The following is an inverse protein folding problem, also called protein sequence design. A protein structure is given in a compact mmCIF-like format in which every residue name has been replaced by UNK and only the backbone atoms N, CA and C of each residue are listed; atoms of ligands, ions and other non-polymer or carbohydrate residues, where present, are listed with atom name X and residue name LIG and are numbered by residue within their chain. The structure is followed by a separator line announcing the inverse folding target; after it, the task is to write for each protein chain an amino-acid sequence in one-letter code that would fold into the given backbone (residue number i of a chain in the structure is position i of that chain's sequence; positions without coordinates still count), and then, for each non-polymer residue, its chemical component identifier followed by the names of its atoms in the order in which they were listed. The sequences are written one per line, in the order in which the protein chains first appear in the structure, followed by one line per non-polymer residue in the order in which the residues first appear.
data_IF_814753133884
#
_entry.id   IF_814753133884
#
_cell.length_a   1.000
_cell.length_b   1.000
_cell.length_c   1.000
_cell.angle_alpha   90.00
_cell.angle_beta   90.00
_cell.angle_gamma   90.00
#
_symmetry.space_group_name_H-M   'P 1'
#
loop_
_entity.id
_entity.type
_entity.pdbx_description
1 polymer ?
#
# COMPACT_ATOMS: atom_id res chain seq x y z
N UNK A 1 2.19 -20.64 -29.01
CA UNK A 1 2.61 -19.66 -28.53
C UNK A 1 2.26 -19.33 -27.30
N UNK A 2 3.64 -19.53 -26.15
CA UNK A 2 3.51 -18.58 -24.61
C UNK A 2 2.14 -17.83 -24.35
N UNK A 3 1.55 -19.09 -23.43
CA UNK A 3 1.90 -18.81 -21.59
C UNK A 3 0.73 -17.43 -21.08
N UNK A 4 0.27 -17.72 -20.37
CA UNK A 4 -0.28 -17.49 -18.70
C UNK A 4 -0.40 -16.47 -18.20
N UNK A 5 -1.41 -16.71 -17.98
CA UNK A 5 -1.87 -15.83 -16.49
C UNK A 5 -2.54 -16.92 -15.15
N UNK A 6 -2.53 -17.62 -14.71
CA UNK A 6 -2.26 -18.40 -13.59
C UNK A 6 -3.17 -16.79 -12.78
N UNK A 7 -4.39 -17.17 -12.38
CA UNK A 7 -5.47 -16.15 -11.05
C UNK A 7 -4.32 -16.17 -10.11
N UNK A 8 -3.70 -14.87 -9.55
CA UNK A 8 -2.89 -15.40 -8.12
C UNK A 8 -4.29 -15.03 -7.10
N UNK A 9 -4.67 -16.41 -6.15
CA UNK A 9 -6.10 -16.04 -5.65
C UNK A 9 -5.53 -15.04 -3.66
N UNK A 10 -5.37 -13.90 -4.23
CA UNK A 10 -5.62 -13.77 -3.54
C UNK A 10 -7.18 -14.11 -2.70
N UNK A 11 -7.14 -13.63 -1.70
CA UNK A 11 -8.65 -14.04 -0.93
C UNK A 11 -10.02 -12.74 -1.21
N UNK A 12 -10.67 -12.90 -1.80
CA UNK A 12 -11.80 -12.14 -1.87
C UNK A 12 -12.61 -12.10 -1.10
N UNK A 13 -12.49 -11.29 -0.14
CA UNK A 13 -13.64 -10.83 0.79
C UNK A 13 -15.07 -10.64 -0.05
N UNK A 14 -15.43 -11.29 -0.86
CA UNK A 14 -16.72 -10.96 -1.27
C UNK A 14 -17.43 -11.80 -0.28
N UNK A 15 -18.27 -11.36 0.38
CA UNK A 15 -19.93 -11.82 1.03
C UNK A 15 -20.70 -13.10 0.08
N UNK A 16 -20.70 -13.84 1.03
CA UNK A 16 -21.62 -15.12 0.92
C UNK A 16 -22.82 -13.84 2.06
N UNK A 17 -23.14 -13.27 0.84
CA UNK A 17 -25.11 -12.84 2.14
C UNK A 17 -25.92 -14.45 2.05
N UNK A 18 -25.62 -14.41 3.30
CA UNK A 18 -26.34 -15.67 4.45
C UNK A 18 -27.11 -15.09 5.47
N UNK A 19 -28.40 -15.26 5.38
CA UNK A 19 -29.63 -14.61 6.07
C UNK A 19 -29.73 -15.04 7.72
N UNK A 20 -28.23 -15.74 7.92
CA UNK A 20 -27.54 -15.91 9.54
C UNK A 20 -26.95 -15.12 10.98
N UNK A 21 -26.79 -13.79 9.96
CA UNK A 21 -25.69 -13.10 10.53
C UNK A 21 -26.26 -11.98 11.54
N UNK A 22 -28.10 -12.10 11.33
CA UNK A 22 -28.54 -11.68 12.45
C UNK A 22 -28.62 -12.17 13.89
N UNK A 23 -28.66 -13.22 13.49
CA UNK A 23 -28.52 -14.15 15.19
C UNK A 23 -27.12 -13.64 16.21
N UNK A 24 -26.35 -13.33 15.66
CA UNK A 24 -24.66 -14.00 15.77
C UNK A 24 -24.26 -12.40 16.06
N UNK A 25 -25.10 -11.38 15.48
CA UNK A 25 -25.17 -9.77 15.60
C UNK A 25 -25.55 -9.55 17.44
N UNK A 26 -26.72 -9.94 18.04
CA UNK A 26 -27.32 -9.97 19.04
C UNK A 26 -26.15 -9.90 20.28
N UNK A 27 -25.28 -11.04 20.58
CA UNK A 27 -24.51 -10.88 21.51
C UNK A 27 -22.71 -10.58 21.46
N UNK A 28 -22.51 -9.67 20.74
CA UNK A 28 -21.52 -9.09 20.41
C UNK A 28 -21.65 -7.40 20.48
N UNK A 29 -23.28 -7.26 20.81
CA UNK A 29 -23.56 -5.59 20.63
C UNK A 29 -23.26 -4.72 21.78
N UNK A 30 -22.81 -5.21 22.82
CA UNK A 30 -22.21 -4.36 24.28
C UNK A 30 -21.28 -3.95 24.03
N UNK A 31 -20.77 -3.03 23.52
CA UNK A 31 -19.70 -1.97 23.20
C UNK A 31 -19.32 -1.98 21.90
N UNK A 32 -20.19 -2.17 20.81
CA UNK A 32 -19.11 -1.33 19.44
C UNK A 32 -19.50 0.22 19.38
N UNK A 33 -18.38 0.95 19.99
CA UNK A 33 -18.17 1.97 19.17
C UNK A 33 -18.09 1.93 17.80
N UNK A 34 -18.99 2.77 17.05
CA UNK A 34 -18.95 2.41 15.47
C UNK A 34 -18.12 2.71 14.75
N UNK A 35 -17.14 1.59 14.39
CA UNK A 35 -16.00 1.71 14.17
C UNK A 35 -15.47 2.75 12.74
N UNK A 36 -16.96 2.94 12.10
CA UNK A 36 -16.68 3.84 10.68
C UNK A 36 -16.89 5.14 10.93
N UNK A 37 -17.20 5.60 12.30
CA UNK A 37 -17.26 7.05 12.68
C UNK A 37 -16.08 7.38 13.50
N UNK A 38 -15.43 6.81 13.64
CA UNK A 38 -13.78 6.58 14.74
C UNK A 38 -13.01 7.60 13.78
N UNK A 39 -12.22 8.55 14.57
CA UNK A 39 -11.02 9.33 13.29
C UNK A 39 -10.07 8.41 12.83
N UNK A 40 -9.33 8.22 12.07
CA UNK A 40 -7.66 8.02 11.83
C UNK A 40 -6.95 7.53 13.13
N UNK A 41 -6.81 8.51 14.24
CA UNK A 41 -6.11 8.39 15.52
C UNK A 41 -6.53 7.07 16.56
N UNK A 42 -7.80 6.87 16.40
CA UNK A 42 -8.38 6.15 17.38
C UNK A 42 -8.13 4.72 16.43
N UNK A 43 -8.72 4.51 14.92
CA UNK A 43 -8.28 3.68 14.45
C UNK A 43 -7.67 2.69 13.94
N UNK A 44 -6.01 3.58 14.14
CA UNK A 44 -4.70 3.34 13.89
C UNK A 44 -4.08 3.00 15.37
N UNK A 45 -4.58 3.00 16.52
CA UNK A 45 -4.27 2.52 17.72
C UNK A 45 -5.12 1.37 18.04
N UNK A 46 -6.27 0.96 17.30
CA UNK A 46 -6.95 -0.29 17.69
C UNK A 46 -6.27 -1.11 16.78
N UNK A 47 -6.12 -0.75 15.85
CA UNK A 47 -5.32 -1.86 14.79
C UNK A 47 -4.05 -2.44 15.35
N UNK A 48 -2.92 -0.96 16.01
CA UNK A 48 -1.62 -1.40 16.49
C UNK A 48 -2.06 -2.42 17.14
N UNK A 49 -3.17 -2.49 18.26
CA UNK A 49 -3.53 -3.60 19.05
C UNK A 49 -4.31 -5.11 18.69
N UNK A 50 -4.21 -5.54 17.19
CA UNK A 50 -4.93 -6.66 16.76
C UNK A 50 -5.70 -6.11 16.07
N UNK A 51 -6.57 -4.86 16.01
CA UNK A 51 -7.92 -5.08 15.76
C UNK A 51 -7.91 -4.97 14.76
N UNK A 52 -8.61 -6.31 13.93
CA UNK A 52 -8.27 -5.99 12.64
C UNK A 52 -9.93 -5.48 11.47
N UNK A 53 -10.88 -4.91 12.28
CA UNK A 53 -12.28 -4.77 11.40
C UNK A 53 -11.29 -2.82 12.09
N UNK A 54 -11.11 -2.50 12.71
CA UNK A 54 -9.94 -1.12 12.09
C UNK A 54 -8.97 -0.84 11.35
N UNK A 55 -8.20 -1.63 11.12
CA UNK A 55 -7.49 -1.64 9.96
C UNK A 55 -8.35 -1.47 8.64
N UNK A 56 -9.06 -2.96 8.35
CA UNK A 56 -9.81 -2.73 7.62
C UNK A 56 -10.58 -1.41 7.06
N UNK A 57 -11.20 -0.46 8.01
CA UNK A 57 -11.59 0.79 7.59
C UNK A 57 -10.74 1.68 7.84
N UNK A 58 -9.21 1.58 8.03
CA UNK A 58 -8.06 2.48 7.66
C UNK A 58 -7.76 2.19 5.68
N UNK A 59 -8.21 0.76 5.74
CA UNK A 59 -7.69 0.44 4.41
C UNK A 59 -8.16 0.52 3.11
N UNK A 60 -10.04 0.84 3.80
CA UNK A 60 -11.18 0.97 2.80
C UNK A 60 -11.22 2.90 2.66
N UNK A 61 -10.75 3.60 3.71
CA UNK A 61 -10.64 5.27 3.55
C UNK A 61 -9.90 5.44 3.00
N UNK A 62 -8.37 4.88 2.59
CA UNK A 62 -7.50 5.40 2.41
C UNK A 62 -7.09 4.52 1.31
N UNK A 63 -7.25 3.55 0.28
CA UNK A 63 -6.69 2.56 -0.67
C UNK A 63 -6.40 3.37 -2.05
N UNK A 64 -7.85 4.02 -2.36
CA UNK A 64 -8.07 4.97 -3.48
C UNK A 64 -6.77 6.02 -3.51
N UNK A 65 -6.81 6.33 -2.24
CA UNK A 65 -5.57 7.90 -2.57
C UNK A 65 -4.01 7.14 -2.50
N UNK A 66 -3.43 6.41 -2.08
CA UNK A 66 -2.69 5.38 -1.94
C UNK A 66 -2.38 4.99 -3.59
N UNK A 67 -3.49 3.81 -3.87
CA UNK A 67 -3.57 3.58 -5.29
C UNK A 67 -2.51 4.73 -5.93
N UNK A 68 -3.69 5.90 -5.83
CA UNK A 68 -3.54 6.90 -7.24
C UNK A 68 -1.99 7.81 -7.21
N UNK A 69 -1.77 7.35 -5.87
CA UNK A 69 -0.02 8.20 -5.60
C UNK A 69 0.80 7.17 -6.46
N UNK A 70 0.40 5.49 -6.15
CA UNK A 70 1.20 4.67 -6.83
C UNK A 70 1.50 4.45 -8.19
N UNK A 71 0.15 5.13 -8.54
CA UNK A 71 -0.05 4.78 -10.25
C UNK A 71 0.52 6.12 -10.45
N UNK A 72 0.01 7.23 -10.42
CA UNK A 72 1.10 8.54 -10.59
C UNK A 72 2.52 8.35 -11.03
N UNK A 73 3.16 7.81 -10.09
CA UNK A 73 4.54 7.78 -10.07
C UNK A 73 5.15 6.85 -11.11
N UNK A 74 4.24 5.38 -11.14
CA UNK A 74 4.82 4.35 -11.63
C UNK A 74 4.76 4.44 -13.04
N UNK A 75 3.45 5.07 -13.64
CA UNK A 75 2.70 5.31 -14.59
C UNK A 75 2.59 4.14 -15.17
N UNK A 76 2.05 2.79 -14.50
CA UNK A 76 2.00 1.40 -14.63
C UNK A 76 0.89 0.69 -14.09
N UNK A 77 -0.23 0.36 -13.94
CA UNK A 77 -1.33 0.00 -13.33
C UNK A 77 -1.41 -1.43 -12.71
N UNK A 78 -0.44 -2.46 -13.24
CA UNK A 78 -0.44 -3.72 -12.46
C UNK A 78 0.83 -3.31 -11.48
N UNK A 79 1.92 -2.21 -11.69
CA UNK A 79 2.83 -2.30 -10.81
C UNK A 79 2.67 -1.44 -9.36
N UNK A 80 1.64 -0.59 -10.08
CA UNK A 80 0.68 0.40 -8.79
C UNK A 80 -0.24 -0.40 -8.16
N UNK A 81 -1.01 -1.89 -8.37
CA UNK A 81 -1.78 -2.23 -7.82
C UNK A 81 -0.90 -3.05 -6.64
N UNK A 82 0.36 -3.69 -7.43
CA UNK A 82 1.20 -4.74 -6.50
C UNK A 82 1.98 -3.66 -5.24
N UNK A 83 2.47 -2.51 -5.78
CA UNK A 83 3.15 -1.71 -5.01
C UNK A 83 2.01 -0.85 -3.93
N UNK A 84 0.90 -0.42 -3.84
CA UNK A 84 -0.17 -0.64 -2.97
C UNK A 84 -0.42 -1.54 -2.26
N UNK A 85 -0.67 -2.58 -2.54
CA UNK A 85 -0.81 -3.35 -1.24
C UNK A 85 0.26 -4.11 -0.45
N UNK A 86 1.43 -3.90 -1.35
CA UNK A 86 3.53 -4.11 -0.21
C UNK A 86 2.95 -2.41 0.72
N UNK A 87 2.33 -1.32 0.02
CA UNK A 87 2.17 -0.61 0.94
C UNK A 87 1.60 -0.62 2.51
N UNK A 88 0.58 -1.19 2.17
CA UNK A 88 -0.60 -1.93 2.93
C UNK A 88 -0.05 -3.08 4.32
N UNK A 89 0.49 -3.78 3.41
CA UNK A 89 1.08 -4.90 4.39
C UNK A 89 2.15 -3.90 5.50
N UNK A 90 3.00 -2.63 4.65
CA UNK A 90 4.10 -2.25 5.42
C UNK A 90 3.72 -1.32 6.62
N UNK A 91 2.26 -0.80 5.99
CA UNK A 91 1.49 -0.11 6.56
C UNK A 91 1.12 -0.83 8.17
N UNK A 92 0.91 -1.90 8.26
CA UNK A 92 0.12 -2.51 8.76
C UNK A 92 1.14 -3.28 10.12
N UNK A 93 2.41 -3.56 9.44
CA UNK A 93 4.00 -3.65 10.13
C UNK A 93 4.04 -2.02 10.79
N UNK A 94 4.00 -1.00 10.40
CA UNK A 94 4.41 0.48 11.17
C UNK A 94 3.40 1.04 11.63
N UNK A 95 1.97 0.63 11.91
CA UNK A 95 0.96 1.43 12.15
C UNK A 95 1.11 1.80 13.72
N UNK A 96 1.72 0.99 14.94
CA UNK A 96 1.62 1.51 16.01
C UNK A 96 3.04 2.25 16.47
N UNK A 97 3.69 2.98 15.15
CA UNK A 97 4.63 3.83 14.65
C UNK A 97 4.39 5.20 14.88
N UNK A 98 2.96 5.61 14.30
CA UNK A 98 2.27 6.82 14.26
C UNK A 98 1.71 7.16 15.74
N UNK A 99 2.64 8.70 16.30
CA UNK A 99 2.31 8.89 16.94
C UNK A 99 0.58 10.11 17.44
N UNK A 100 0.19 10.19 16.30
CA UNK A 100 -0.25 11.40 16.00
C UNK A 100 0.41 12.81 16.07
N UNK A 101 1.44 13.34 15.99
CA UNK A 101 2.29 14.86 15.70
C UNK A 101 1.57 15.13 14.68
N UNK A 102 1.56 14.58 13.69
CA UNK A 102 0.76 14.88 11.69
C UNK A 102 -0.42 14.05 11.48
N UNK A 103 -1.16 14.73 10.72
CA UNK A 103 -2.05 13.65 9.97
C UNK A 103 -1.93 12.38 9.45
N UNK A 104 -2.66 12.01 9.74
CA UNK A 104 -2.27 9.94 9.19
C UNK A 104 -1.86 10.05 7.83
N UNK A 105 -2.93 11.07 7.32
CA UNK A 105 -2.98 11.23 5.17
C UNK A 105 -1.34 11.58 5.45
N UNK A 106 -0.59 12.59 6.07
CA UNK A 106 0.69 13.02 5.90
C UNK A 106 1.75 11.96 5.69
N UNK A 107 1.34 11.35 7.08
CA UNK A 107 2.36 10.17 7.49
C UNK A 107 2.40 9.06 6.34
N UNK A 108 0.58 8.77 6.02
CA UNK A 108 0.56 7.15 5.01
C UNK A 108 1.14 7.83 3.70
N UNK A 109 1.38 9.22 3.29
CA UNK A 109 1.33 9.72 2.26
C UNK A 109 3.50 9.16 1.97
N UNK A 110 4.15 9.87 3.37
CA UNK A 110 5.66 9.76 3.18
C UNK A 110 6.15 8.39 3.09
N UNK A 111 4.89 7.62 3.72
CA UNK A 111 5.25 5.49 3.54
C UNK A 111 5.35 5.37 2.64
N UNK A 112 4.18 5.73 1.51
CA UNK A 112 3.61 5.29 0.12
C UNK A 112 4.91 6.05 -0.78
N UNK A 113 5.21 6.94 -0.77
CA UNK A 113 6.55 7.74 -1.51
C UNK A 113 7.45 6.89 -1.79
N UNK A 114 8.11 6.49 -0.23
CA UNK A 114 9.16 5.92 0.11
C UNK A 114 9.09 4.32 -0.10
N UNK A 115 7.73 3.62 -0.33
CA UNK A 115 8.01 2.54 -1.27
C UNK A 115 8.70 2.54 -2.51
N UNK A 116 7.59 3.43 -3.15
CA UNK A 116 7.49 4.02 -4.41
C UNK A 116 9.08 4.15 -4.92
N UNK A 117 9.93 4.73 -4.27
CA UNK A 117 11.10 4.96 -4.58
C UNK A 117 12.04 3.73 -4.20
N UNK A 118 11.83 3.02 -2.89
CA UNK A 118 12.24 1.48 -3.04
C UNK A 118 12.36 0.28 -4.37
N UNK A 119 11.35 0.80 -4.71
CA UNK A 119 10.49 -0.03 -5.75
C UNK A 119 11.75 0.43 -6.78
N UNK A 120 11.61 1.89 -7.38
CA UNK A 120 12.82 2.25 -8.38
C UNK A 120 14.57 1.86 -8.09
N UNK A 121 14.92 2.13 -6.85
CA UNK A 121 15.73 1.47 -6.41
C UNK A 121 16.43 -0.24 -6.58
N UNK A 122 15.49 -1.06 -6.44
CA UNK A 122 15.11 -2.17 -6.46
C UNK A 122 15.55 -2.66 -8.10
N UNK A 123 14.78 -2.02 -8.49
CA UNK A 123 14.27 -1.96 -10.31
C UNK A 123 15.88 -1.55 -10.89
N UNK A 124 16.23 -0.30 -10.57
CA UNK A 124 17.81 -0.23 -11.40
C UNK A 124 19.15 -1.10 -10.76
N UNK A 125 18.88 -1.69 -9.77
CA UNK A 125 19.74 -3.06 -9.22
C UNK A 125 20.06 -4.27 -9.74
N UNK A 126 18.56 -4.58 -10.68
CA UNK A 126 18.29 -5.54 -11.11
C UNK A 126 19.11 -5.13 -12.41
N UNK A 127 19.04 -4.50 -13.36
CA UNK A 127 19.23 -3.93 -14.18
C UNK A 127 20.82 -4.36 -14.34
N UNK A 128 21.33 -3.29 -13.57
CA UNK A 128 23.50 -3.45 -13.23
C UNK A 128 23.49 -5.08 -13.18
N UNK A 129 22.75 -5.79 -12.24
CA UNK A 129 23.57 -6.93 -11.85
C UNK A 129 23.03 -8.11 -13.39
N UNK A 130 22.30 -7.58 -14.56
CA UNK A 130 22.61 -8.41 -15.42
C UNK A 130 23.45 -8.05 -16.47
N UNK A 131 24.07 -6.77 -16.31
CA UNK A 131 24.95 -6.91 -17.62
C UNK A 131 26.42 -7.67 -16.56
N UNK A 132 26.18 -9.13 -17.07
CA UNK A 132 27.49 -9.95 -17.03
C UNK A 132 28.70 -9.56 -18.27
N UNK A 133 28.75 -8.39 -18.72
CA UNK A 133 29.86 -8.20 -19.83
C UNK A 133 30.36 -6.89 -18.83
N UNK A 134 31.85 -6.41 -18.68
CA UNK A 134 32.33 -5.54 -17.71
C UNK A 134 32.33 -3.95 -18.46
N UNK A 135 31.23 -3.72 -19.09
CA UNK A 135 31.36 -2.71 -19.53
C UNK A 135 30.10 -1.40 -18.79
N UNK A 136 30.96 -0.84 -17.86
CA UNK A 136 30.05 0.45 -17.11
C UNK A 136 29.04 0.93 -18.14
N UNK A 137 27.81 1.43 -17.95
CA UNK A 137 26.96 1.82 -19.07
C UNK A 137 27.24 3.47 -18.93
N UNK A 138 27.63 4.06 -19.77
CA UNK A 138 28.05 5.54 -20.23
C UNK A 138 27.02 6.20 -19.86
N UNK A 139 26.82 6.67 -18.74
CA UNK A 139 25.69 8.19 -18.30
C UNK A 139 26.11 9.16 -19.22
N UNK A 140 25.64 9.19 -20.52
CA UNK A 140 25.65 10.26 -21.24
C UNK A 140 23.96 11.30 -20.95
N UNK A 141 25.16 12.18 -20.10
CA UNK A 141 24.23 13.65 -18.85
C UNK A 141 24.26 14.20 -20.44
N UNK A 142 23.07 14.19 -21.16
CA UNK A 142 22.42 14.95 -22.07
C UNK A 142 22.24 16.09 -21.66
N UNK A 143 23.18 17.41 -21.92
CA UNK A 143 23.30 19.26 -21.95
C UNK A 143 24.20 19.38 -21.06
N UNK A 144 25.14 19.78 -21.62
CA UNK A 144 25.72 21.29 -20.95
C UNK A 144 26.49 21.92 -22.19
N UNK A 145 26.07 22.26 -23.34
CA UNK A 145 26.18 22.83 -24.34
C UNK A 145 25.95 24.23 -24.15
N UNK A 146 26.75 24.62 -23.78
CA UNK A 146 27.59 26.46 -23.11
C UNK A 146 27.62 27.19 -24.51
N UNK A 147 26.94 27.81 -24.99
CA UNK A 147 27.12 28.76 -25.73
C UNK A 147 27.86 30.05 -25.31
N UNK A 148 29.73 30.60 -25.74
CA UNK A 148 30.06 30.96 -25.22
C UNK A 148 29.67 32.72 -25.09
#
# INVERSE_FOLDING_TARGET
MTTTSETLNYPVLHKQVDEKKDTLNFINNEIIEDVSLSNDFTLTKAAAQGNMAAFEEVYQRHHRRVYSICLRMLQNATEAEDLTQDVFIQLYRKIGSFRGDSAFTTWLHRLTVNQVLMHFRKRNVKFEKTTEEGETPVQVVGGTENPR
#
